data_IF_093994401103
#
_entry.id   IF_093994401103
#
_cell.length_a   1.000
_cell.length_b   1.000
_cell.length_c   1.000
_cell.angle_alpha   90.00
_cell.angle_beta   90.00
_cell.angle_gamma   90.00
#
_symmetry.space_group_name_H-M   'P 1'
#
loop_
_entity.id
_entity.type
_entity.pdbx_description
1 polymer ?
#
# COMPACT_ATOMS: atom_id res chain seq x y z
N UNK A 1 14.91 -35.73 5.42
CA UNK A 1 14.44 -34.53 6.71
C UNK A 1 15.21 -34.45 7.65
N UNK A 2 16.48 -33.96 7.34
CA UNK A 2 17.26 -33.29 8.23
C UNK A 2 17.63 -31.79 7.94
N UNK A 3 17.47 -31.35 6.72
CA UNK A 3 17.93 -30.19 5.82
C UNK A 3 16.98 -29.13 6.96
N UNK A 4 16.13 -29.65 6.87
CA UNK A 4 15.13 -28.07 7.38
C UNK A 4 15.25 -27.70 9.48
N UNK A 5 16.56 -29.00 10.13
CA UNK A 5 16.94 -28.59 11.16
C UNK A 5 18.24 -27.78 11.03
N UNK A 6 18.94 -28.37 9.98
CA UNK A 6 20.16 -27.23 9.90
C UNK A 6 19.57 -26.00 9.28
N UNK A 7 18.52 -25.86 8.40
CA UNK A 7 18.43 -24.88 8.44
C UNK A 7 18.07 -23.83 9.76
N UNK A 8 17.21 -24.34 10.55
CA UNK A 8 16.54 -23.40 11.81
C UNK A 8 17.79 -23.09 12.57
N UNK A 9 18.94 -23.90 12.84
CA UNK A 9 19.76 -23.70 13.96
C UNK A 9 20.92 -22.76 13.41
N UNK A 10 20.74 -22.39 11.84
CA UNK A 10 21.61 -21.54 11.13
C UNK A 10 21.14 -20.06 11.07
N UNK A 11 19.83 -19.99 11.13
CA UNK A 11 18.93 -18.99 11.48
C UNK A 11 18.95 -18.46 12.93
N UNK A 12 19.37 -19.37 14.02
CA UNK A 12 19.50 -19.30 15.45
C UNK A 12 20.98 -18.86 15.74
N UNK A 13 21.99 -18.94 14.90
CA UNK A 13 23.31 -18.37 15.51
C UNK A 13 23.41 -17.44 14.44
N UNK A 14 22.93 -16.77 13.08
CA UNK A 14 22.78 -15.65 12.58
C UNK A 14 22.20 -14.40 13.20
N UNK A 15 21.22 -15.14 14.54
CA UNK A 15 20.48 -14.26 15.19
C UNK A 15 21.42 -13.71 16.44
N UNK A 16 22.09 -14.71 17.12
CA UNK A 16 23.16 -14.53 17.82
C UNK A 16 24.20 -13.39 17.89
N UNK A 17 24.21 -13.46 16.66
CA UNK A 17 25.81 -12.36 16.09
C UNK A 17 25.34 -11.09 15.95
N UNK A 18 23.93 -11.42 15.82
CA UNK A 18 23.52 -9.74 15.51
C UNK A 18 23.90 -8.60 16.24
N UNK A 19 24.67 -8.53 17.00
CA UNK A 19 25.68 -7.40 17.12
C UNK A 19 26.70 -7.11 16.75
N UNK A 20 27.25 -7.90 15.97
CA UNK A 20 28.79 -7.53 15.07
C UNK A 20 28.97 -7.12 13.38
N UNK A 21 27.34 -7.38 13.73
CA UNK A 21 27.10 -7.38 11.96
C UNK A 21 25.70 -7.49 10.90
N UNK A 22 25.32 -6.26 10.40
CA UNK A 22 24.21 -6.19 10.24
C UNK A 22 23.48 -7.38 8.98
N UNK A 23 22.67 -7.62 9.47
CA UNK A 23 21.77 -9.10 8.77
C UNK A 23 21.95 -9.08 7.25
N UNK A 24 22.77 -10.00 6.58
CA UNK A 24 23.57 -10.23 5.62
C UNK A 24 22.09 -10.47 4.27
N UNK A 25 21.70 -9.53 3.99
CA UNK A 25 20.33 -10.07 3.18
C UNK A 25 21.54 -10.34 1.53
N UNK A 26 21.37 -11.98 1.56
CA UNK A 26 21.92 -12.97 0.80
C UNK A 26 20.83 -12.53 -0.57
N UNK A 27 22.02 -12.75 -1.66
CA UNK A 27 20.59 -13.28 -2.86
C UNK A 27 19.57 -14.42 -3.16
N UNK A 28 19.66 -15.63 -2.31
CA UNK A 28 18.99 -16.12 -1.73
C UNK A 28 17.74 -15.86 -1.43
N UNK A 29 18.07 -15.44 -0.43
CA UNK A 29 16.93 -14.82 0.46
C UNK A 29 16.16 -13.79 -0.11
N UNK A 30 16.62 -12.91 -0.66
CA UNK A 30 15.79 -11.98 -1.80
C UNK A 30 15.27 -12.88 -3.03
N UNK A 31 15.35 -13.84 -3.30
CA UNK A 31 15.19 -14.65 -4.74
C UNK A 31 13.77 -15.18 -3.75
N UNK A 32 13.67 -15.93 -2.56
CA UNK A 32 12.79 -16.78 -2.01
C UNK A 32 11.74 -15.87 -1.61
N UNK A 33 11.96 -14.45 -1.01
CA UNK A 33 10.92 -13.23 -0.67
C UNK A 33 10.13 -13.02 -2.24
N UNK A 34 11.05 -12.75 -3.35
CA UNK A 34 10.23 -12.09 -5.07
C UNK A 34 9.53 -13.28 -5.33
N UNK A 35 9.37 -14.54 -5.39
CA UNK A 35 9.06 -16.11 -5.65
C UNK A 35 7.85 -15.22 -5.19
N UNK A 36 7.35 -15.19 -4.06
CA UNK A 36 6.59 -14.75 -3.22
C UNK A 36 5.23 -13.78 -3.58
N UNK A 37 5.81 -12.56 -4.55
CA UNK A 37 5.89 -11.21 -4.79
C UNK A 37 4.34 -11.14 -5.22
N UNK A 38 3.80 -12.50 -6.43
CA UNK A 38 2.58 -12.86 -6.74
C UNK A 38 1.30 -12.75 -5.82
N UNK A 39 1.65 -13.48 -4.91
CA UNK A 39 0.93 -13.65 -3.68
C UNK A 39 0.11 -12.50 -2.87
N UNK A 40 1.26 -10.99 -2.65
CA UNK A 40 0.78 -10.29 -2.76
C UNK A 40 0.07 -9.91 -3.49
N UNK A 41 0.44 -9.79 -4.81
CA UNK A 41 -0.43 -9.24 -5.89
C UNK A 41 -1.80 -9.72 -5.76
N UNK A 42 -2.42 -10.87 -5.93
CA UNK A 42 -3.17 -11.63 -5.86
C UNK A 42 -4.06 -10.92 -4.57
N UNK A 43 -3.87 -11.16 -3.80
CA UNK A 43 -4.35 -10.47 -2.38
C UNK A 43 -4.43 -8.94 -2.69
N UNK A 44 -3.86 -8.41 -3.13
CA UNK A 44 -4.36 -7.11 -3.28
C UNK A 44 -5.61 -6.78 -4.38
N UNK A 45 -5.06 -7.47 -5.31
CA UNK A 45 -6.27 -7.85 -6.35
C UNK A 45 -7.68 -8.15 -5.98
N UNK A 46 -7.91 -9.15 -5.23
CA UNK A 46 -8.88 -9.55 -4.62
C UNK A 46 -9.77 -8.42 -3.64
N UNK A 47 -8.65 -7.62 -2.88
CA UNK A 47 -8.94 -6.71 -1.89
C UNK A 47 -9.65 -5.07 -3.24
N UNK A 48 -8.57 -5.21 -4.03
CA UNK A 48 -9.16 -4.42 -5.19
C UNK A 48 -11.22 -4.45 -5.50
N UNK A 49 -11.27 -6.12 -6.10
CA UNK A 49 -12.19 -6.47 -6.29
C UNK A 49 -13.51 -6.50 -4.98
N UNK A 50 -13.33 -6.41 -4.23
CA UNK A 50 -14.18 -6.25 -2.86
C UNK A 50 -14.44 -5.29 -2.78
N UNK A 51 -13.62 -4.53 -3.34
CA UNK A 51 -13.83 -3.05 -2.60
C UNK A 51 -15.01 -2.12 -3.90
N UNK A 52 -14.70 -2.54 -5.24
CA UNK A 52 -15.48 -2.41 -6.02
C UNK A 52 -16.69 -2.98 -5.99
N UNK A 53 -16.88 -4.17 -5.78
CA UNK A 53 -18.30 -4.94 -5.35
C UNK A 53 -19.16 -4.25 -4.46
N UNK A 54 -18.13 -3.43 -2.95
CA UNK A 54 -19.06 -2.87 -1.73
C UNK A 54 -19.77 -1.60 -2.49
N UNK A 55 -18.66 -0.68 -3.15
CA UNK A 55 -19.06 0.27 -3.91
C UNK A 55 -19.92 0.51 -5.03
N UNK A 56 -20.10 -0.63 -5.33
CA UNK A 56 -21.46 -1.24 -6.67
C UNK A 56 -22.60 -1.33 -5.75
N UNK A 57 -22.32 -1.89 -4.96
CA UNK A 57 -23.75 -2.47 -3.71
C UNK A 57 -24.13 -1.09 -2.93
N UNK A 58 -23.19 -0.24 -2.76
CA UNK A 58 -23.77 0.63 -1.75
C UNK A 58 -24.44 2.24 -3.18
N UNK A 59 -23.37 2.26 -4.40
CA UNK A 59 -24.03 3.44 -5.24
C UNK A 59 -25.48 2.68 -5.50
N UNK A 60 -25.90 1.44 -5.77
CA UNK A 60 -27.50 0.48 -6.15
C UNK A 60 -28.20 1.07 -4.92
N UNK A 61 -28.10 1.63 -4.20
CA UNK A 61 -28.82 1.90 -2.94
C UNK A 61 -28.66 3.30 -2.76
N UNK A 62 -28.03 3.75 -3.45
CA UNK A 62 -27.90 5.43 -3.42
C UNK A 62 -29.09 6.07 -4.16
N UNK A 63 -30.16 6.63 -3.49
CA UNK A 63 -31.14 7.63 -3.87
C UNK A 63 -30.74 9.32 -3.74
N UNK A 64 -31.01 9.80 -5.14
CA UNK A 64 -30.33 11.71 -5.01
C UNK A 64 -29.05 11.70 -5.66
N UNK A 65 -29.50 13.15 -6.30
CA UNK A 65 -27.95 13.46 -7.10
C UNK A 65 -27.21 13.66 -6.18
N UNK A 66 -27.44 14.45 -4.78
CA UNK A 66 -26.11 14.09 -4.21
C UNK A 66 -25.06 12.84 -4.31
N UNK A 67 -25.86 11.74 -3.76
CA UNK A 67 -25.19 10.81 -3.40
C UNK A 67 -24.60 9.93 -4.39
N UNK A 68 -25.28 10.40 -5.59
CA UNK A 68 -24.56 9.67 -6.85
C UNK A 68 -23.41 10.75 -7.12
N UNK A 69 -22.53 11.87 -6.85
CA UNK A 69 -22.21 12.91 -7.09
C UNK A 69 -20.58 12.61 -5.64
N UNK A 70 -20.92 11.75 -4.25
CA UNK A 70 -20.35 11.64 -3.36
C UNK A 70 -19.99 10.00 -4.05
N UNK A 71 -20.36 9.02 -4.26
CA UNK A 71 -19.98 7.87 -4.56
C UNK A 71 -19.14 7.97 -6.18
N UNK A 72 -19.35 8.76 -6.92
CA UNK A 72 -18.95 9.28 -8.49
C UNK A 72 -17.14 9.57 -8.14
N UNK A 73 -17.50 10.18 -7.06
CA UNK A 73 -16.02 10.90 -7.02
C UNK A 73 -15.23 9.57 -6.48
N UNK A 74 -15.80 8.75 -5.14
CA UNK A 74 -15.18 7.32 -4.39
C UNK A 74 -14.72 6.90 -5.42
N UNK A 75 -15.61 6.13 -6.40
CA UNK A 75 -15.38 5.16 -7.89
C UNK A 75 -14.25 5.64 -8.58
N UNK A 76 -14.37 6.99 -9.26
CA UNK A 76 -13.32 7.48 -10.01
C UNK A 76 -11.78 7.45 -9.16
N UNK A 77 -11.74 8.32 -8.24
CA UNK A 77 -10.29 7.76 -7.24
C UNK A 77 -10.55 6.73 -6.78
N UNK A 78 -10.77 5.91 -6.42
CA UNK A 78 -10.82 4.18 -6.52
C UNK A 78 -10.00 3.34 -7.87
N UNK A 79 -10.31 3.83 -8.69
CA UNK A 79 -10.60 3.38 -10.31
C UNK A 79 -8.79 4.16 -10.74
N UNK A 80 -8.93 5.25 -10.49
CA UNK A 80 -7.17 5.94 -10.27
C UNK A 80 -6.40 5.37 -9.16
N UNK A 81 -6.67 5.28 -8.01
CA UNK A 81 -5.58 4.04 -7.26
C UNK A 81 -5.31 2.75 -7.44
N UNK A 82 -6.43 2.12 -8.17
CA UNK A 82 -6.32 1.02 -8.56
C UNK A 82 -5.78 1.00 -9.68
N UNK A 83 -5.73 1.48 -10.75
CA UNK A 83 -4.70 1.31 -11.85
C UNK A 83 -3.79 2.06 -11.68
N UNK A 84 -3.11 2.79 -10.38
CA UNK A 84 -1.65 3.23 -10.28
C UNK A 84 -0.74 1.75 -9.59
N UNK A 85 -2.00 1.34 -8.89
CA UNK A 85 -1.37 0.19 -8.24
C UNK A 85 -1.31 -0.90 -8.65
N UNK A 86 -1.84 -1.37 -9.75
CA UNK A 86 -1.69 -2.59 -11.13
C UNK A 86 -0.59 -2.07 -11.61
N UNK A 87 -0.29 -0.79 -12.02
CA UNK A 87 0.98 -0.58 -13.30
C UNK A 87 1.83 -0.85 -12.20
N UNK A 88 1.86 -0.44 -10.99
CA UNK A 88 3.30 -0.46 -10.18
C UNK A 88 3.35 -2.08 -9.58
N UNK A 89 2.57 -2.75 -9.48
CA UNK A 89 3.09 -4.45 -8.80
C UNK A 89 2.94 -4.78 -10.45
N UNK A 90 2.38 -5.19 -11.33
CA UNK A 90 2.59 -5.51 -12.61
C UNK A 90 4.02 -5.63 -13.01
N UNK A 91 4.65 -4.05 -13.24
CA UNK A 91 6.46 -4.18 -13.59
C UNK A 91 7.41 -4.84 -12.36
N UNK A 92 6.57 -5.13 -11.10
CA UNK A 92 7.64 -5.90 -10.24
C UNK A 92 7.47 -7.24 -9.99
N UNK A 93 6.57 -7.93 -11.22
CA UNK A 93 6.07 -9.42 -11.07
C UNK A 93 7.09 -9.97 -11.93
N UNK A 94 7.57 -10.02 -12.96
CA UNK A 94 8.23 -10.26 -14.05
C UNK A 94 10.00 -10.10 -13.72
N UNK A 95 10.67 -11.24 -14.39
CA UNK A 95 12.12 -11.14 -14.10
C UNK A 95 12.42 -11.29 -15.66
N UNK A 96 13.34 -10.92 -16.06
CA UNK A 96 14.09 -11.32 -17.65
C UNK A 96 15.25 -12.83 -17.48
N UNK A 97 15.43 -12.92 -16.72
CA UNK A 97 16.42 -14.29 -16.18
C UNK A 97 16.41 -15.02 -15.03
N UNK A 98 17.35 -15.52 -14.69
CA UNK A 98 17.25 -16.37 -13.70
C UNK A 98 18.35 -15.82 -12.64
N UNK A 99 19.57 -14.63 -12.81
CA UNK A 99 20.28 -14.44 -13.07
C UNK A 99 20.91 -13.44 -11.18
N UNK A 100 21.57 -13.31 -10.93
CA UNK A 100 21.87 -12.33 -9.51
C UNK A 100 21.47 -10.80 -9.98
N UNK A 101 21.89 -10.39 -11.22
CA UNK A 101 21.50 -9.09 -11.48
C UNK A 101 20.13 -9.12 -11.90
N UNK A 102 19.16 -9.92 -12.73
CA UNK A 102 18.28 -10.17 -12.60
C UNK A 102 17.10 -9.89 -11.03
N UNK A 103 17.54 -10.74 -10.29
CA UNK A 103 17.19 -10.44 -9.01
C UNK A 103 17.46 -9.36 -8.19
N UNK A 104 18.47 -8.78 -8.41
CA UNK A 104 18.90 -7.17 -7.62
C UNK A 104 17.58 -6.41 -8.41
N UNK A 105 17.97 -6.25 -10.16
CA UNK A 105 16.85 -5.31 -10.60
C UNK A 105 15.53 -5.75 -10.30
N UNK A 106 14.76 -6.78 -10.39
CA UNK A 106 13.41 -7.12 -9.57
C UNK A 106 13.25 -6.93 -8.65
N UNK A 107 14.06 -6.26 -7.62
CA UNK A 107 14.21 -6.50 -6.24
C UNK A 107 13.78 -4.91 -5.61
N UNK A 108 15.38 -4.17 -6.91
CA UNK A 108 14.48 -2.76 -6.67
C UNK A 108 13.49 -1.84 -7.16
N UNK A 109 12.66 -2.69 -8.43
CA UNK A 109 11.54 -2.53 -8.62
C UNK A 109 11.13 -2.17 -7.58
N UNK A 110 10.54 -3.67 -7.06
CA UNK A 110 9.72 -3.81 -5.79
C UNK A 110 9.89 -2.80 -5.18
N UNK A 111 11.26 -2.43 -4.87
CA UNK A 111 11.92 -0.92 -3.48
C UNK A 111 11.02 0.41 -4.26
N UNK A 112 11.47 0.43 -4.89
CA UNK A 112 11.01 1.59 -6.12
C UNK A 112 9.49 1.53 -5.85
N UNK A 113 8.63 0.64 -5.92
CA UNK A 113 6.78 0.34 -6.25
C UNK A 113 6.44 1.40 -4.98
N UNK A 114 7.08 -0.35 -3.47
CA UNK A 114 6.53 0.48 -2.14
C UNK A 114 6.72 2.00 -2.28
N UNK A 115 8.00 2.52 -2.10
CA UNK A 115 7.97 4.22 -2.49
C UNK A 115 7.32 4.69 -2.87
N UNK A 116 7.44 4.71 -4.15
CA UNK A 116 5.95 5.36 -4.62
C UNK A 116 4.69 5.41 -4.67
N UNK A 117 3.89 3.97 -3.85
CA UNK A 117 2.52 3.60 -3.85
C UNK A 117 2.66 4.41 -2.25
N UNK A 118 3.49 4.47 -1.27
CA UNK A 118 3.53 4.92 0.15
C UNK A 118 3.46 6.55 -0.33
N UNK A 119 4.46 7.15 -1.42
CA UNK A 119 4.61 8.55 -1.74
C UNK A 119 2.97 8.97 -2.11
N UNK A 120 2.46 8.48 -2.99
CA UNK A 120 0.92 8.06 -3.44
C UNK A 120 -0.45 8.38 -2.51
N UNK A 121 -0.31 7.43 -1.90
CA UNK A 121 -0.91 7.02 -0.74
C UNK A 121 -0.83 8.30 0.05
N UNK A 122 0.35 8.52 0.86
CA UNK A 122 0.23 10.50 1.48
C UNK A 122 -0.84 11.12 1.06
N UNK A 123 -0.19 11.75 -0.22
CA UNK A 123 -0.68 12.61 -1.11
C UNK A 123 -2.22 12.80 -1.39
N UNK A 124 -2.92 11.59 -1.65
CA UNK A 124 -3.94 11.05 -1.84
C UNK A 124 -5.03 11.36 -0.32
N UNK A 125 -4.87 10.61 0.96
CA UNK A 125 -5.55 11.14 2.22
C UNK A 125 -5.92 12.39 2.44
N UNK A 126 -4.90 13.67 1.88
CA UNK A 126 -5.13 14.89 2.57
C UNK A 126 -6.82 15.02 1.42
N UNK A 127 -6.49 14.95 0.15
CA UNK A 127 -7.62 14.41 -1.03
C UNK A 127 -8.74 14.17 -0.57
N UNK A 128 -8.67 13.11 -0.27
CA UNK A 128 -10.09 12.33 0.38
C UNK A 128 -10.52 13.13 1.40
N UNK A 129 -9.72 13.33 2.51
CA UNK A 129 -10.20 14.18 3.80
C UNK A 129 -10.73 15.51 3.52
N UNK A 130 -10.44 15.82 2.49
CA UNK A 130 -10.84 17.37 1.97
C UNK A 130 -12.39 17.42 1.36
N UNK A 131 -12.52 16.47 0.32
CA UNK A 131 -13.08 16.33 -0.12
C UNK A 131 -14.80 15.89 0.79
N UNK A 132 -14.56 14.40 0.92
CA UNK A 132 -15.68 14.14 2.07
C UNK A 132 -15.98 15.34 3.46
N UNK A 133 -14.95 15.77 3.74
CA UNK A 133 -15.19 17.23 4.64
C UNK A 133 -16.42 18.50 4.26
N UNK A 134 -16.00 18.65 3.52
CA UNK A 134 -16.14 19.73 2.63
C UNK A 134 -17.74 18.72 2.11
N UNK A 135 -17.68 17.72 1.45
CA UNK A 135 -18.83 17.23 1.15
C UNK A 135 -20.24 16.77 2.54
N UNK A 136 -19.61 16.41 3.65
CA UNK A 136 -20.38 16.36 4.45
C UNK A 136 -20.97 17.63 5.07
N UNK A 137 -20.36 19.09 4.86
CA UNK A 137 -20.50 20.53 5.00
C UNK A 137 -22.19 20.85 3.63
N UNK A 138 -21.62 20.58 2.84
CA UNK A 138 -21.96 20.91 1.38
C UNK A 138 -23.84 20.21 1.34
N UNK A 139 -23.71 19.21 1.81
CA UNK A 139 -24.94 17.90 2.05
C UNK A 139 -26.02 18.79 3.27
N UNK A 140 -25.17 19.25 4.33
CA UNK A 140 -25.98 19.35 5.38
C UNK A 140 -26.25 20.46 5.58
N UNK A 141 -26.09 21.93 4.65
CA UNK A 141 -26.30 23.23 3.77
C UNK A 141 -27.26 22.73 2.94
N UNK A 142 -27.57 22.12 2.47
CA UNK A 142 -28.58 21.79 1.18
C UNK A 142 -30.28 21.51 1.85
N UNK A 143 -29.65 20.89 3.23
CA UNK A 143 -30.76 19.92 3.54
C UNK A 143 -30.72 21.23 4.65
N UNK A 144 -30.69 22.57 4.80
CA UNK A 144 -31.21 23.50 5.20
C UNK A 144 -30.51 23.53 6.95
N UNK A 145 -29.63 22.78 7.12
CA UNK A 145 -29.62 22.45 8.77
C UNK A 145 -28.46 23.73 8.66
N UNK A 146 -28.63 23.80 10.21
CA UNK A 146 -27.81 24.64 10.74
C UNK A 146 -26.26 24.26 11.22
N UNK A 147 -25.26 25.36 11.41
CA UNK A 147 -23.86 24.62 11.38
C UNK A 147 -23.63 23.74 12.84
N UNK A 148 -24.30 23.79 14.01
CA UNK A 148 -24.33 22.89 14.97
C UNK A 148 -24.97 21.62 14.76
N UNK A 149 -26.57 21.29 14.09
CA UNK A 149 -27.09 20.45 13.26
C UNK A 149 -26.13 19.16 12.54
N UNK A 150 -25.56 20.45 11.36
CA UNK A 150 -24.58 19.62 10.82
C UNK A 150 -23.33 19.02 11.35
N UNK A 151 -22.74 19.82 12.70
CA UNK A 151 -21.55 18.94 13.19
C UNK A 151 -22.12 18.28 14.49
N UNK A 152 -23.27 18.22 14.78
CA UNK A 152 -23.92 16.84 15.40
C UNK A 152 -24.23 15.29 14.69
N UNK A 153 -24.75 15.35 13.64
CA UNK A 153 -25.29 14.31 12.81
C UNK A 153 -24.08 13.93 11.94
N UNK A 154 -22.71 14.60 11.46
CA UNK A 154 -22.13 14.36 10.50
C UNK A 154 -20.33 14.09 11.19
N UNK A 155 -20.59 14.37 12.40
CA UNK A 155 -19.70 13.84 13.79
C UNK A 155 -18.87 12.24 13.48
N UNK A 156 -20.20 11.62 13.27
CA UNK A 156 -19.54 9.96 13.23
C UNK A 156 -18.83 9.89 11.73
N UNK A 157 -19.40 10.64 10.58
CA UNK A 157 -19.18 10.37 9.64
C UNK A 157 -17.54 11.38 9.25
N UNK A 158 -17.22 12.32 9.62
CA UNK A 158 -15.99 12.81 9.97
C UNK A 158 -14.90 12.08 10.50
N UNK A 159 -15.06 11.82 12.12
CA UNK A 159 -14.68 10.95 12.77
C UNK A 159 -13.86 9.31 11.73
N UNK A 160 -15.22 8.69 11.15
CA UNK A 160 -14.81 7.96 10.37
C UNK A 160 -13.98 7.86 9.32
N UNK A 161 -13.86 9.25 8.60
CA UNK A 161 -13.33 9.53 7.40
C UNK A 161 -11.96 10.16 8.37
N UNK A 162 -11.73 10.64 9.04
CA UNK A 162 -10.09 11.05 9.48
C UNK A 162 -9.58 9.92 9.87
N UNK A 163 -10.09 8.76 11.13
CA UNK A 163 -9.14 7.71 11.44
C UNK A 163 -8.90 6.76 10.24
N UNK A 164 -9.57 6.40 9.02
CA UNK A 164 -9.61 6.25 7.71
C UNK A 164 -8.24 6.68 7.21
N UNK A 165 -8.42 7.62 7.08
CA UNK A 165 -7.22 8.81 6.43
C UNK A 165 -6.10 8.81 7.15
N UNK A 166 -5.76 8.91 8.37
CA UNK A 166 -4.76 8.88 8.98
C UNK A 166 -3.81 7.20 9.06
N UNK A 167 -4.82 6.10 9.71
CA UNK A 167 -4.72 4.73 9.11
C UNK A 167 -3.60 4.87 8.07
N UNK A 168 -4.04 5.32 6.42
CA UNK A 168 -4.18 5.14 5.50
C UNK A 168 -2.48 6.50 4.91
N UNK A 169 -2.60 7.04 6.25
CA UNK A 169 -1.49 8.05 5.86
C UNK A 169 -0.24 7.32 6.52
N UNK A 170 -0.32 6.07 7.57
CA UNK A 170 0.41 5.50 8.25
C UNK A 170 1.06 4.41 7.70
N UNK A 171 0.49 3.62 6.88
CA UNK A 171 0.73 2.70 6.13
C UNK A 171 1.32 3.35 4.80
N UNK A 172 0.80 4.65 4.18
CA UNK A 172 1.75 4.74 3.19
C UNK A 172 3.42 5.60 3.52
N UNK A 173 3.22 6.02 4.76
CA UNK A 173 4.44 6.39 5.13
C UNK A 173 5.14 5.29 5.51
N UNK A 174 4.71 3.92 6.02
CA UNK A 174 5.70 3.01 6.78
C UNK A 174 6.04 2.24 5.21
N UNK A 175 5.63 2.10 4.61
CA UNK A 175 5.61 1.73 2.48
C UNK A 175 6.42 2.26 2.30
N UNK A 176 6.50 3.50 2.28
CA UNK A 176 7.60 4.93 1.74
C UNK A 176 8.91 4.23 2.45
N UNK A 177 9.20 4.26 3.76
CA UNK A 177 10.07 4.27 4.37
C UNK A 177 10.79 2.91 3.96
N UNK A 178 10.14 1.82 4.55
CA UNK A 178 10.23 0.58 4.01
C UNK A 178 10.83 0.15 2.54
N UNK A 179 10.49 1.13 2.03
CA UNK A 179 10.97 1.09 0.52
C UNK A 179 12.24 1.82 0.28
N UNK A 180 12.38 2.73 0.81
CA UNK A 180 13.63 3.72 0.99
C UNK A 180 14.75 2.64 1.58
N UNK A 181 14.38 2.04 3.11
CA UNK A 181 15.30 1.00 3.49
C UNK A 181 15.92 0.07 2.74
N UNK A 182 14.86 -0.93 1.80
CA UNK A 182 15.61 -1.75 0.79
C UNK A 182 16.03 -1.22 -0.27
N UNK A 183 16.27 0.63 -0.58
CA UNK A 183 17.23 0.61 -1.76
C UNK A 183 18.60 0.70 -1.04
N UNK A 184 18.52 1.39 0.23
CA UNK A 184 20.06 1.34 0.73
C UNK A 184 20.17 0.08 1.06
N UNK A 185 19.59 -0.93 0.96
CA UNK A 185 20.62 -2.25 1.61
C UNK A 185 20.69 -2.97 -0.03
N UNK A 186 19.97 -2.49 -1.10
CA UNK A 186 20.17 -3.39 -2.31
C UNK A 186 21.59 -2.34 -3.03
N UNK A 187 22.03 -1.11 -2.38
CA UNK A 187 22.67 -0.32 -3.03
C UNK A 187 24.17 -0.88 -2.42
N UNK A 188 24.05 -1.48 -0.92
CA UNK A 188 24.86 -2.27 -0.53
C UNK A 188 25.63 -3.30 -1.16
N UNK A 189 24.33 -4.18 -1.11
CA UNK A 189 24.82 -5.67 -1.57
C UNK A 189 25.62 -5.36 -3.28
N UNK A 190 25.12 -4.69 -3.93
CA UNK A 190 25.48 -4.34 -5.30
C UNK A 190 27.01 -4.38 -5.26
N UNK A 191 27.61 -3.07 -3.75
CA UNK A 191 28.78 -3.05 -3.70
C UNK A 191 29.61 -3.76 -2.89
N UNK A 192 29.14 -5.11 -2.41
CA UNK A 192 29.68 -6.29 -1.97
C UNK A 192 30.01 -6.98 -3.09
N UNK A 193 28.95 -7.04 -3.75
CA UNK A 193 28.93 -8.09 -4.95
C UNK A 193 29.87 -8.03 -6.08
N UNK A 194 30.09 -6.59 -6.02
CA UNK A 194 31.22 -5.71 -7.35
C UNK A 194 32.29 -5.55 -6.84
N UNK A 195 32.67 -5.60 -5.54
CA UNK A 195 34.36 -5.59 -5.30
C UNK A 195 35.13 -6.92 -4.91
#
# INVERSE_FOLDING_TARGET
>A
MNDSIDELEAIREDWQDGASRPPQVTLASLRRRLSRGWLVAALEALGLMAACALLTVVALDTRGLMGWIYWGFFTVFFLIMATISVRLRLRTLFRDDDSGQAVLAQARRDAVARRTGGAVVLWTCPVVWSFASLWLVADGLLQGMSASAIAGESWPSFAFVTLWCLMAAALGAWLREKGQRQLLELDQLVRELGG
#
